data_IF_214017906125
#
_entry.id   IF_214017906125
#
_cell.length_a   1.000
_cell.length_b   1.000
_cell.length_c   1.000
_cell.angle_alpha   90.00
_cell.angle_beta   90.00
_cell.angle_gamma   90.00
#
_symmetry.space_group_name_H-M   'P 1'
#
loop_
_entity.id
_entity.type
_entity.pdbx_description
1 polymer ?
#
# COMPACT_ATOMS: atom_id res chain seq x y z
N UNK A 1 -7.41 13.88 13.77
CA UNK A 1 -8.56 13.85 12.66
C UNK A 1 -9.16 15.01 13.04
N UNK A 2 -8.28 16.49 12.34
CA UNK A 2 -8.20 17.69 12.04
C UNK A 2 -9.68 18.03 11.48
N UNK A 3 -10.23 18.37 11.98
CA UNK A 3 -11.77 18.75 11.58
C UNK A 3 -11.74 18.77 9.89
N UNK A 4 -12.96 17.58 9.73
CA UNK A 4 -13.51 17.87 8.08
C UNK A 4 -14.40 19.05 8.25
N UNK A 5 -13.83 19.61 7.29
CA UNK A 5 -14.71 20.83 6.61
C UNK A 5 -16.50 21.15 6.94
N UNK A 6 -16.55 22.02 7.36
CA UNK A 6 -17.92 21.95 7.85
C UNK A 6 -18.96 21.72 6.49
N UNK A 7 -18.32 22.43 5.01
CA UNK A 7 -19.52 21.90 4.09
C UNK A 7 -19.80 20.19 3.85
N UNK A 8 -18.99 19.14 4.77
CA UNK A 8 -19.11 18.08 4.51
C UNK A 8 -20.08 17.32 5.63
N UNK A 9 -21.07 17.55 5.56
CA UNK A 9 -22.51 16.66 6.40
C UNK A 9 -22.53 15.14 5.92
N UNK A 10 -21.19 14.55 7.38
CA UNK A 10 -21.32 13.69 7.38
C UNK A 10 -22.61 12.84 8.17
N UNK A 11 -23.61 13.20 8.54
CA UNK A 11 -24.67 12.68 9.51
C UNK A 11 -25.35 10.93 9.02
N UNK A 12 -25.19 11.24 7.68
CA UNK A 12 -25.53 9.97 7.21
C UNK A 12 -24.85 9.15 6.24
N UNK A 13 -23.47 9.39 6.84
CA UNK A 13 -22.39 8.38 6.09
C UNK A 13 -22.45 7.09 6.44
N UNK A 14 -22.35 5.72 5.79
CA UNK A 14 -21.93 4.94 6.11
C UNK A 14 -20.62 4.39 5.59
N UNK A 15 -20.14 3.37 6.72
CA UNK A 15 -19.06 2.66 6.46
C UNK A 15 -19.10 2.01 4.50
N UNK A 16 -17.71 2.35 4.10
CA UNK A 16 -17.14 1.65 2.56
C UNK A 16 -18.01 0.28 2.64
N UNK A 17 -18.66 -0.22 2.13
CA UNK A 17 -19.21 -1.71 2.09
C UNK A 17 -17.69 -2.44 1.50
N UNK A 18 -16.97 -1.90 1.10
CA UNK A 18 -15.59 -2.59 0.60
C UNK A 18 -14.61 -2.56 1.31
N UNK A 19 -14.75 -1.73 2.55
CA UNK A 19 -13.55 -1.53 3.11
C UNK A 19 -13.17 -2.92 4.36
N UNK A 20 -14.25 -4.16 4.51
CA UNK A 20 -13.47 -5.63 4.86
C UNK A 20 -13.11 -6.02 3.77
N UNK A 21 -13.45 -5.42 2.66
CA UNK A 21 -12.05 -6.39 1.63
C UNK A 21 -10.69 -5.88 1.77
N UNK A 22 -10.25 -4.60 2.46
CA UNK A 22 -9.23 -4.52 2.84
C UNK A 22 -8.89 -4.62 3.96
N UNK A 23 -8.61 -6.15 4.37
CA UNK A 23 -8.04 -6.73 5.50
C UNK A 23 -6.72 -5.55 6.19
N UNK A 24 -7.00 -5.52 7.74
CA UNK A 24 -6.04 -4.60 8.18
C UNK A 24 -4.66 -4.71 8.10
N UNK A 25 -3.93 -5.66 7.52
CA UNK A 25 -2.94 -6.12 6.86
C UNK A 25 -2.27 -5.68 5.58
N UNK A 26 -3.38 -4.85 4.69
CA UNK A 26 -3.34 -4.46 3.55
C UNK A 26 -3.05 -2.98 3.09
N UNK A 27 -2.02 -2.73 3.03
CA UNK A 27 -1.87 -1.81 2.73
C UNK A 27 -1.91 -0.89 0.99
N UNK A 28 -2.45 -0.25 0.52
CA UNK A 28 -2.47 0.32 -0.23
C UNK A 28 -1.42 1.56 -0.66
N UNK A 29 -0.42 1.43 -1.67
CA UNK A 29 0.51 1.93 -2.08
C UNK A 29 0.39 2.73 -3.52
N UNK A 30 0.33 4.01 -3.85
CA UNK A 30 0.81 4.58 -5.00
C UNK A 30 1.94 4.29 -5.23
N UNK A 31 1.91 4.25 -6.71
CA UNK A 31 3.15 4.10 -7.41
C UNK A 31 2.98 5.76 -8.54
N UNK A 32 4.21 5.79 -8.11
CA UNK A 32 4.70 7.17 -9.58
C UNK A 32 4.92 7.12 -10.63
N UNK A 33 4.24 7.70 -11.96
CA UNK A 33 3.67 7.05 -13.06
C UNK A 33 4.85 6.62 -13.84
N UNK A 34 6.19 6.63 -13.76
CA UNK A 34 7.56 5.91 -14.23
C UNK A 34 7.58 5.02 -13.73
N UNK A 35 7.30 4.46 -12.37
CA UNK A 35 7.31 3.24 -11.69
C UNK A 35 6.42 2.39 -12.23
N UNK A 36 5.19 3.10 -12.62
CA UNK A 36 4.19 2.25 -12.87
C UNK A 36 4.19 2.18 -14.17
N UNK A 37 4.83 3.00 -15.12
CA UNK A 37 5.14 2.54 -16.69
C UNK A 37 5.92 1.10 -16.64
N UNK A 38 7.20 0.47 -15.74
CA UNK A 38 7.61 -0.24 -15.69
C UNK A 38 6.71 -1.45 -15.13
N UNK A 39 6.03 -1.49 -14.48
CA UNK A 39 5.49 -2.28 -13.22
C UNK A 39 4.01 -2.43 -14.27
N UNK A 40 3.87 -3.80 -14.67
CA UNK A 40 2.42 -3.72 -15.59
C UNK A 40 1.53 -3.80 -14.46
N UNK A 41 1.23 -4.46 -13.41
CA UNK A 41 0.57 -4.83 -11.93
C UNK A 41 1.02 -4.97 -10.62
N UNK A 42 0.34 -5.14 -9.86
CA UNK A 42 0.92 -5.30 -8.80
C UNK A 42 1.57 -6.69 -8.06
N UNK A 43 0.94 -7.42 -8.68
CA UNK A 43 1.81 -8.87 -8.78
C UNK A 43 3.24 -8.54 -9.07
N UNK A 44 3.69 -8.16 -10.03
CA UNK A 44 4.89 -7.89 -10.73
C UNK A 44 5.98 -6.86 -9.85
N UNK A 45 5.17 -5.84 -9.27
CA UNK A 45 5.86 -4.88 -8.12
C UNK A 45 6.15 -5.80 -7.23
N UNK A 46 5.39 -6.85 -6.35
CA UNK A 46 5.62 -7.43 -4.98
C UNK A 46 6.82 -8.56 -5.36
N UNK A 47 6.35 -9.35 -6.34
CA UNK A 47 7.77 -9.86 -6.95
C UNK A 47 9.18 -9.60 -6.52
N UNK A 48 9.05 -8.06 -7.68
CA UNK A 48 10.44 -7.31 -7.13
C UNK A 48 10.95 -7.52 -5.87
N UNK A 49 9.79 -6.67 -4.95
CA UNK A 49 9.97 -6.35 -3.23
C UNK A 49 10.33 -7.19 -2.89
N UNK A 50 9.81 -8.81 -2.88
CA UNK A 50 10.61 -9.80 -2.19
C UNK A 50 11.90 -9.85 -2.62
N UNK A 51 12.48 -10.37 -4.10
CA UNK A 51 13.84 -10.42 -4.55
C UNK A 51 14.45 -9.21 -3.82
N UNK A 52 14.03 -8.23 -4.09
CA UNK A 52 15.22 -7.39 -2.70
C UNK A 52 15.04 -7.79 -1.62
N UNK A 53 14.08 -8.05 -1.06
CA UNK A 53 14.08 -8.00 0.38
C UNK A 53 14.89 -9.45 0.66
N UNK A 54 14.93 -10.37 -0.13
CA UNK A 54 15.74 -11.61 0.37
C UNK A 54 17.13 -10.95 0.09
N UNK A 55 17.81 -10.29 -1.06
CA UNK A 55 19.02 -9.94 -0.83
C UNK A 55 19.14 -9.34 -0.27
N UNK A 56 18.65 -8.39 0.58
CA UNK A 56 18.72 -7.48 2.23
C UNK A 56 19.10 -8.48 3.55
N UNK A 57 17.98 -9.14 3.56
CA UNK A 57 18.39 -10.29 4.62
C UNK A 57 19.59 -10.89 4.64
N UNK A 58 19.82 -11.72 3.19
CA UNK A 58 21.06 -12.12 3.17
C UNK A 58 22.47 -11.14 3.43
N UNK A 59 22.35 -10.16 3.16
CA UNK A 59 23.56 -9.29 3.53
C UNK A 59 23.05 -8.68 4.83
N UNK A 60 22.73 -8.81 5.72
CA UNK A 60 22.24 -8.22 7.12
C UNK A 60 22.87 -9.72 8.01
N UNK A 61 22.77 -10.89 7.30
CA UNK A 61 22.97 -11.89 8.17
C UNK A 61 24.10 -11.73 8.10
N UNK A 62 24.89 -11.50 6.48
CA UNK A 62 26.69 -11.84 7.02
C UNK A 62 27.49 -10.97 7.37
N UNK A 63 27.09 -9.33 7.89
CA UNK A 63 27.04 -8.88 8.78
C UNK A 63 27.43 -8.72 10.58
N UNK A 64 26.43 -10.03 10.74
CA UNK A 64 26.47 -10.12 11.92
C UNK A 64 27.21 -11.31 12.56
#
# INVERSE_FOLDING_TARGET
>A
MDEIGAEYDLTNSRPNPYAERYAEDRRAVLLDPDVARVFPDAKAVNDALRALAKIIEERTQHAA
#
